data_IF_523569981129
#
_entry.id   IF_523569981129
#
_cell.length_a   1.000
_cell.length_b   1.000
_cell.length_c   1.000
_cell.angle_alpha   90.00
_cell.angle_beta   90.00
_cell.angle_gamma   90.00
#
_symmetry.space_group_name_H-M   'P 1'
#
loop_
_entity.id
_entity.type
_entity.pdbx_description
1 polymer ?
#
# COMPACT_ATOMS: atom_id res chain seq x y z
N UNK A 1 0.90 0.53 23.94
CA UNK A 1 0.14 0.54 22.97
C UNK A 1 0.47 -0.87 22.16
N UNK A 2 -0.66 -0.50 21.23
CA UNK A 2 -0.64 -2.31 20.35
C UNK A 2 -0.24 -1.35 18.52
N UNK A 3 1.11 -2.44 18.45
CA UNK A 3 1.48 -1.83 16.97
C UNK A 3 0.23 -2.12 16.06
N UNK A 4 0.59 -0.80 14.56
CA UNK A 4 -0.34 -1.02 13.30
C UNK A 4 0.15 -2.43 12.45
N UNK A 5 2.06 -2.55 12.27
CA UNK A 5 2.33 -3.93 11.92
C UNK A 5 3.63 -4.16 12.72
N UNK A 6 3.13 -5.61 12.93
CA UNK A 6 4.65 -5.98 12.90
C UNK A 6 5.14 -7.35 12.43
N UNK A 7 6.12 -7.32 12.24
CA UNK A 7 6.90 -8.20 11.40
C UNK A 7 7.88 -8.88 12.66
N UNK A 8 8.00 -10.34 12.63
CA UNK A 8 9.05 -11.08 13.97
C UNK A 8 9.49 -12.19 13.18
N UNK A 9 10.47 -12.03 13.29
CA UNK A 9 11.41 -12.79 12.31
C UNK A 9 11.58 -13.30 10.49
N UNK A 10 10.82 -12.61 10.04
CA UNK A 10 10.06 -13.06 8.51
C UNK A 10 11.23 -13.28 7.56
N UNK A 11 11.29 -14.75 7.25
CA UNK A 11 11.99 -15.41 6.41
C UNK A 11 11.68 -15.60 5.28
N UNK A 12 11.56 -15.31 4.15
CA UNK A 12 11.33 -16.09 2.68
C UNK A 12 12.28 -16.29 1.74
N UNK A 13 12.36 -17.06 0.87
CA UNK A 13 13.19 -17.84 -0.22
C UNK A 13 12.63 -17.21 -1.31
N UNK A 14 12.71 -16.19 -2.18
CA UNK A 14 11.94 -15.89 -3.49
C UNK A 14 12.89 -16.18 -4.71
N UNK A 15 13.73 -16.81 -4.73
CA UNK A 15 14.75 -16.89 -5.44
C UNK A 15 15.93 -17.49 -4.95
N UNK A 16 16.69 -18.59 -5.78
CA UNK A 16 18.07 -18.91 -5.87
C UNK A 16 19.02 -17.69 -4.90
N UNK A 17 18.82 -16.78 -5.69
CA UNK A 17 19.84 -15.72 -5.32
C UNK A 17 19.66 -14.47 -4.90
N UNK A 18 18.16 -14.94 -4.17
CA UNK A 18 17.53 -13.77 -2.82
C UNK A 18 16.24 -14.34 -1.92
N UNK A 19 16.66 -13.80 -0.85
CA UNK A 19 16.07 -14.33 0.28
C UNK A 19 15.55 -13.25 1.48
N UNK A 20 14.70 -12.49 1.85
CA UNK A 20 14.47 -12.19 3.14
C UNK A 20 15.02 -13.28 4.12
N UNK A 21 16.06 -12.63 5.41
CA UNK A 21 16.31 -13.62 6.29
C UNK A 21 16.03 -12.37 7.61
N UNK A 22 15.18 -13.27 8.63
CA UNK A 22 15.50 -12.65 9.68
C UNK A 22 14.87 -11.32 10.09
N UNK A 23 14.13 -10.69 9.17
CA UNK A 23 13.83 -9.26 9.45
C UNK A 23 12.08 -8.88 10.39
N UNK A 24 13.02 -7.90 11.40
CA UNK A 24 11.77 -7.61 12.43
C UNK A 24 11.99 -6.18 12.23
N UNK A 25 10.96 -5.72 12.30
CA UNK A 25 10.01 -4.24 12.38
C UNK A 25 8.73 -4.11 13.00
N UNK A 26 8.45 -2.87 13.25
CA UNK A 26 7.52 -2.44 14.44
C UNK A 26 7.08 -1.38 13.98
N UNK A 27 5.86 -1.21 13.74
CA UNK A 27 4.90 0.33 13.26
C UNK A 27 4.32 0.52 14.21
N UNK A 28 4.56 1.58 15.02
CA UNK A 28 3.23 1.97 16.26
C UNK A 28 2.59 3.04 15.42
N UNK A 29 1.22 3.36 16.23
CA UNK A 29 0.55 4.58 15.79
C UNK A 29 0.94 5.79 15.84
N UNK A 30 1.19 6.94 15.00
CA UNK A 30 1.79 8.07 14.42
C UNK A 30 2.96 7.86 13.87
N UNK A 31 3.73 6.65 13.79
CA UNK A 31 4.78 6.94 13.15
C UNK A 31 5.06 7.23 12.03
N UNK A 32 6.29 7.48 11.07
CA UNK A 32 6.73 7.54 9.91
C UNK A 32 7.76 6.84 10.46
N UNK A 33 7.79 5.37 9.69
CA UNK A 33 9.34 4.20 9.41
C UNK A 33 9.48 4.39 7.89
N UNK A 34 10.70 5.16 7.44
CA UNK A 34 11.47 4.92 6.49
C UNK A 34 12.26 3.59 5.79
N UNK A 35 11.93 2.71 4.96
CA UNK A 35 12.44 1.71 4.62
C UNK A 35 13.18 1.96 3.66
N UNK A 36 14.61 2.22 3.46
CA UNK A 36 15.64 2.23 2.86
C UNK A 36 16.59 0.82 2.28
N UNK A 37 17.22 1.30 1.56
CA UNK A 37 17.69 0.00 1.02
C UNK A 37 17.88 0.06 -0.54
N UNK A 38 18.96 -0.38 -0.90
CA UNK A 38 19.60 -0.49 -2.87
C UNK A 38 18.76 -1.17 -3.56
N UNK A 39 18.20 -0.83 -4.73
CA UNK A 39 17.62 -1.99 -5.82
C UNK A 39 17.55 -3.06 -5.64
N UNK A 40 16.38 -3.81 -5.30
CA UNK A 40 17.18 -5.37 -5.24
C UNK A 40 17.13 -6.18 -3.59
N UNK A 41 17.12 -4.94 -2.40
CA UNK A 41 17.52 -5.50 -1.28
C UNK A 41 15.96 -6.21 -0.24
N UNK A 42 15.12 -5.85 -1.20
CA UNK A 42 13.74 -6.95 -0.90
C UNK A 42 12.82 -6.12 -0.36
N UNK A 43 12.65 -4.71 0.05
CA UNK A 43 12.16 -3.78 0.12
C UNK A 43 10.28 -4.06 -0.55
N UNK A 44 10.15 -4.16 -1.46
CA UNK A 44 8.69 -4.52 -1.87
C UNK A 44 8.30 -5.92 -1.64
N UNK A 45 9.49 -7.07 -1.37
CA UNK A 45 9.42 -8.14 -0.82
C UNK A 45 9.03 -8.49 0.68
N UNK A 46 9.03 -7.03 1.27
CA UNK A 46 9.28 -7.30 2.30
C UNK A 46 7.56 -6.25 2.90
N UNK A 47 7.46 -5.64 1.94
CA UNK A 47 6.08 -4.48 2.19
C UNK A 47 4.83 -6.05 1.45
N UNK A 48 4.84 -6.76 0.50
CA UNK A 48 4.02 -7.71 -0.12
C UNK A 48 4.19 -8.66 1.09
N UNK A 49 4.86 -9.28 1.74
CA UNK A 49 5.00 -10.11 3.04
C UNK A 49 4.18 -9.74 4.05
N UNK A 50 4.58 -8.22 4.42
CA UNK A 50 3.74 -7.72 5.61
C UNK A 50 2.17 -7.60 5.06
N UNK A 51 1.78 -7.33 4.41
CA UNK A 51 0.54 -7.19 3.61
C UNK A 51 0.03 -8.72 3.60
N UNK A 52 0.41 -9.83 3.68
CA UNK A 52 0.18 -11.19 3.70
C UNK A 52 -0.10 -11.44 2.36
N UNK A 53 0.64 -11.04 1.39
CA UNK A 53 0.04 -11.34 -0.32
C UNK A 53 1.64 -11.90 -0.73
N UNK A 54 2.21 -12.73 0.21
CA UNK A 54 3.60 -13.59 -0.13
C UNK A 54 3.20 -14.83 1.08
N UNK A 55 3.14 -15.86 1.31
CA UNK A 55 3.37 -16.93 2.00
C UNK A 55 4.97 -16.77 2.80
N UNK A 56 5.00 -16.97 4.31
CA UNK A 56 6.40 -17.27 4.43
C UNK A 56 7.00 -18.19 4.79
N UNK A 57 8.11 -18.78 4.97
CA UNK A 57 8.98 -19.73 5.01
C UNK A 57 9.70 -19.72 6.93
N UNK A 58 9.36 -18.90 7.64
CA UNK A 58 9.61 -18.50 9.12
C UNK A 58 8.87 -17.05 8.97
N UNK A 59 8.46 -17.35 10.50
CA UNK A 59 7.98 -16.00 11.13
C UNK A 59 6.90 -15.65 11.17
N UNK A 60 6.71 -14.45 11.61
CA UNK A 60 4.97 -14.12 11.90
C UNK A 60 5.03 -12.53 11.36
N UNK A 61 3.62 -12.28 10.87
CA UNK A 61 3.36 -11.21 10.74
C UNK A 61 1.65 -10.87 11.05
N UNK A 62 2.01 -9.44 11.93
CA UNK A 62 0.62 -9.06 12.51
C UNK A 62 0.46 -7.71 12.07
N UNK A 63 -0.83 -7.75 11.91
CA UNK A 63 -1.82 -6.21 11.54
C UNK A 63 -2.69 -5.86 12.17
N UNK A 64 -2.60 -4.49 12.70
CA UNK A 64 -3.42 -4.26 14.09
C UNK A 64 -3.16 -5.27 15.28
N UNK A 65 -2.58 -5.81 15.84
CA UNK A 65 -2.01 -7.12 16.77
C UNK A 65 -2.95 -8.25 16.10
N UNK A 66 -3.48 -8.45 15.34
CA UNK A 66 -3.77 -9.99 14.46
C UNK A 66 -2.92 -10.53 13.46
N UNK A 67 -2.75 -11.61 14.06
CA UNK A 67 -2.20 -12.40 12.66
C UNK A 67 -2.81 -11.86 11.34
N UNK A 68 -1.70 -12.12 10.71
CA UNK A 68 -1.93 -12.18 9.06
C UNK A 68 -0.82 -12.38 8.24
N UNK A 69 -1.09 -14.06 8.26
CA UNK A 69 -0.48 -14.98 7.41
C UNK A 69 -1.16 -15.12 6.14
N UNK A 70 -0.23 -15.91 5.47
CA UNK A 70 -1.11 -17.07 4.68
C UNK A 70 -2.08 -17.86 5.00
N UNK A 71 -1.76 -18.03 6.32
CA UNK A 71 -2.14 -19.87 7.35
C UNK A 71 -3.88 -18.89 7.99
N UNK A 72 -4.00 -17.63 7.66
CA UNK A 72 -5.13 -16.73 8.45
C UNK A 72 -6.29 -16.79 7.82
N UNK A 73 -7.38 -17.19 8.05
CA UNK A 73 -8.80 -16.88 7.89
C UNK A 73 -8.72 -15.84 6.53
N UNK A 74 -9.30 -16.06 5.20
CA UNK A 74 -9.74 -14.89 4.56
C UNK A 74 -10.17 -13.79 4.39
N UNK A 75 -11.80 -13.81 5.69
CA UNK A 75 -12.06 -12.95 5.82
C UNK A 75 -11.42 -11.90 6.85
N UNK A 76 -10.60 -12.76 8.00
CA UNK A 76 -9.49 -11.60 8.36
C UNK A 76 -9.09 -11.24 7.74
N UNK A 77 -7.83 -11.63 6.84
CA UNK A 77 -6.92 -10.91 6.09
C UNK A 77 -7.49 -9.82 5.06
N UNK A 78 -8.79 -10.15 4.68
CA UNK A 78 -9.42 -9.28 4.01
C UNK A 78 -10.19 -8.00 4.77
N UNK A 79 -10.67 -8.64 6.33
CA UNK A 79 -10.95 -7.04 7.16
C UNK A 79 -9.31 -6.47 7.97
N UNK A 80 -8.16 -6.84 7.66
CA UNK A 80 -7.46 -6.11 8.06
C UNK A 80 -6.60 -5.77 7.04
N UNK A 81 -6.95 -5.59 5.77
CA UNK A 81 -6.49 -5.52 4.70
C UNK A 81 -7.59 -3.74 3.93
N UNK A 82 -9.00 -4.10 4.55
CA UNK A 82 -9.45 -2.52 4.20
C UNK A 82 -9.02 -1.42 5.25
N UNK A 83 -8.63 -1.47 6.24
CA UNK A 83 -7.06 -0.39 7.05
C UNK A 83 -6.39 -0.12 6.36
N UNK A 84 -5.98 -0.28 5.57
CA UNK A 84 -4.51 -0.38 4.85
C UNK A 84 -4.54 0.49 3.61
N UNK A 85 -4.00 1.14 3.31
CA UNK A 85 -4.05 1.90 2.33
C UNK A 85 -2.49 1.74 1.81
N UNK A 86 -2.30 1.41 0.35
CA UNK A 86 -1.19 0.85 -0.37
C UNK A 86 -0.79 1.83 -1.97
N UNK A 87 -0.11 2.44 -1.25
CA UNK A 87 0.24 2.97 -3.27
C UNK A 87 1.63 2.39 -3.21
N UNK A 88 1.82 1.72 -4.69
CA UNK A 88 2.76 1.09 -4.59
C UNK A 88 3.34 2.00 -6.35
N UNK A 89 4.85 1.42 -6.63
CA UNK A 89 5.32 2.63 -7.74
C UNK A 89 4.65 2.83 -9.39
N UNK A 90 3.68 1.68 -9.72
CA UNK A 90 3.09 1.33 -10.53
C UNK A 90 1.13 1.31 -10.43
N UNK A 91 1.26 2.22 -10.91
CA UNK A 91 -0.70 2.08 -11.06
C UNK A 91 -1.14 1.21 -11.15
N UNK A 92 -2.10 0.58 -10.11
CA UNK A 92 -2.36 -0.81 -10.56
C UNK A 92 -3.66 -1.40 -11.23
N UNK A 93 -4.35 0.09 -11.32
CA UNK A 93 -5.67 0.16 -11.81
C UNK A 93 -5.54 -0.29 -13.59
N UNK A 94 -7.03 -0.68 -13.63
CA UNK A 94 -6.98 -0.63 -15.69
C UNK A 94 -6.85 0.66 -16.90
N UNK A 95 -6.13 0.61 -17.44
CA UNK A 95 -5.46 1.46 -18.15
C UNK A 95 -6.73 2.12 -18.98
N UNK A 96 -7.98 1.90 -19.15
CA UNK A 96 -8.97 2.03 -19.89
C UNK A 96 -9.40 2.52 -19.31
N UNK A 97 -10.05 2.45 -17.92
CA UNK A 97 -10.76 3.30 -16.93
C UNK A 97 -10.28 4.72 -16.77
N UNK A 98 -11.45 5.65 -16.19
CA UNK A 98 -11.18 7.28 -16.14
C UNK A 98 -10.86 7.38 -14.41
N UNK A 99 -10.28 8.66 -14.20
CA UNK A 99 -10.50 8.46 -12.80
C UNK A 99 -11.46 8.52 -11.70
N UNK A 100 -12.78 8.84 -12.40
CA UNK A 100 -14.05 8.70 -11.61
C UNK A 100 -14.48 7.28 -11.72
N UNK A 101 -13.82 6.63 -12.68
CA UNK A 101 -14.16 5.16 -12.49
C UNK A 101 -13.82 4.50 -11.92
N UNK A 102 -12.62 4.87 -11.69
CA UNK A 102 -11.34 4.20 -10.43
C UNK A 102 -12.19 4.37 -8.98
N UNK A 103 -12.97 5.39 -8.74
CA UNK A 103 -13.75 5.47 -7.42
C UNK A 103 -14.87 4.11 -7.42
N UNK A 104 -15.65 3.59 -8.63
CA UNK A 104 -16.79 3.21 -8.51
C UNK A 104 -15.98 1.58 -8.78
N UNK A 105 -14.73 1.44 -9.04
CA UNK A 105 -14.13 -0.15 -9.17
C UNK A 105 -14.08 -0.33 -7.80
N UNK A 106 -13.21 0.68 -7.21
CA UNK A 106 -12.57 0.44 -5.24
C UNK A 106 -13.51 0.58 -4.31
N UNK A 107 -14.09 1.69 -4.78
CA UNK A 107 -15.12 2.13 -2.98
C UNK A 107 -15.83 0.91 -2.56
N UNK A 108 -16.29 -0.08 -3.71
CA UNK A 108 -17.02 -1.92 -3.13
C UNK A 108 -16.52 -1.92 -1.53
N UNK A 109 -15.09 -1.83 -1.87
CA UNK A 109 -14.43 -2.94 -1.26
C UNK A 109 -14.09 -2.47 0.29
N UNK A 110 -14.30 -0.98 0.48
CA UNK A 110 -14.18 0.08 1.48
C UNK A 110 -15.27 -0.04 2.48
N UNK A 111 -16.16 -0.65 3.44
CA UNK A 111 -17.07 0.17 4.32
C UNK A 111 -16.90 1.77 4.70
N UNK A 112 -15.97 2.06 4.92
CA UNK A 112 -15.25 3.71 5.54
C UNK A 112 -15.18 4.70 4.17
N UNK A 113 -15.50 3.90 3.03
CA UNK A 113 -15.41 5.18 2.11
C UNK A 113 -15.96 6.61 1.67
N UNK A 114 -15.61 7.33 1.73
CA UNK A 114 -15.78 8.83 1.49
C UNK A 114 -15.83 9.54 0.30
N UNK A 115 -16.79 9.23 -0.53
CA UNK A 115 -17.00 9.96 -1.85
C UNK A 115 -16.39 11.75 -1.67
N UNK A 116 -16.76 12.45 -0.75
CA UNK A 116 -16.67 13.58 -0.96
C UNK A 116 -14.90 13.85 -0.46
N UNK A 117 -14.17 12.82 0.23
CA UNK A 117 -12.85 13.08 0.73
C UNK A 117 -11.69 12.52 -1.02
N UNK A 118 -12.93 11.64 -1.72
CA UNK A 118 -12.22 11.33 -2.85
C UNK A 118 -11.82 12.12 -3.96
N UNK A 119 -13.16 12.54 -4.06
CA UNK A 119 -13.35 13.83 -5.37
C UNK A 119 -12.51 14.60 -4.90
N UNK A 120 -12.70 15.90 -3.29
CA UNK A 120 -11.53 16.93 -2.95
C UNK A 120 -10.33 16.53 -3.02
N UNK A 121 -9.93 15.41 -3.13
CA UNK A 121 -8.34 14.97 -3.41
C UNK A 121 -8.14 14.82 -4.93
N UNK A 122 -8.88 14.63 -5.54
CA UNK A 122 -8.70 14.65 -7.12
C UNK A 122 -8.31 16.13 -7.20
N UNK A 123 -9.54 17.00 -6.82
CA UNK A 123 -8.56 18.16 -7.32
C UNK A 123 -7.77 18.79 -6.86
N UNK A 124 -7.96 18.84 -5.15
CA UNK A 124 -6.16 18.93 -4.70
C UNK A 124 -5.16 18.39 -5.31
N UNK A 125 -5.03 17.72 -5.80
CA UNK A 125 -3.92 16.61 -6.85
C UNK A 125 -3.64 17.19 -8.14
N UNK A 126 -4.84 18.14 -8.80
CA UNK A 126 -5.36 18.27 -10.24
C UNK A 126 -5.30 17.72 -11.04
N UNK A 127 -5.82 16.71 -10.71
CA UNK A 127 -5.85 15.40 -11.60
C UNK A 127 -7.66 15.31 -12.35
N UNK A 128 -7.39 15.41 -13.52
CA UNK A 128 -8.95 15.86 -14.86
C UNK A 128 -9.33 14.27 -14.46
N UNK A 129 -10.97 14.72 -14.09
CA UNK A 129 -11.77 13.22 -13.50
C UNK A 129 -11.50 12.76 -14.69
N UNK A 130 -12.10 13.19 -15.99
CA UNK A 130 -11.82 12.50 -17.21
C UNK A 130 -10.59 11.68 -17.89
N UNK A 131 -9.75 11.71 -17.46
CA UNK A 131 -8.70 11.28 -18.04
C UNK A 131 -8.47 9.92 -17.32
N UNK A 132 -7.90 8.54 -18.43
CA UNK A 132 -8.07 7.76 -18.71
C UNK A 132 -6.66 7.17 -17.47
N UNK A 133 -6.68 6.22 -17.15
CA UNK A 133 -5.55 6.15 -16.16
C UNK A 133 -4.01 5.31 -17.09
N UNK A 134 -4.46 5.36 -18.15
CA UNK A 134 -3.26 5.19 -19.29
C UNK A 134 -2.37 6.38 -19.76
N UNK A 135 -3.15 7.42 -19.43
CA UNK A 135 -2.73 8.93 -19.39
C UNK A 135 -1.96 9.85 -18.62
N UNK A 136 -2.01 9.28 -17.02
CA UNK A 136 -1.76 9.72 -15.91
C UNK A 136 -0.29 9.46 -16.25
N UNK A 137 0.83 10.19 -16.09
CA UNK A 137 2.27 10.26 -15.23
C UNK A 137 1.99 9.22 -14.31
N UNK A 138 3.37 9.24 -14.42
CA UNK A 138 3.94 8.08 -12.74
C UNK A 138 3.15 8.69 -11.67
N UNK A 139 3.73 9.96 -11.45
CA UNK A 139 3.23 10.58 -9.93
C UNK A 139 1.74 10.85 -10.30
N UNK A 140 1.08 11.15 -11.30
CA UNK A 140 -0.15 11.36 -11.29
C UNK A 140 -0.89 10.16 -11.14
N UNK A 141 -0.44 8.56 -11.11
CA UNK A 141 -1.09 7.41 -10.58
C UNK A 141 -0.81 6.96 -9.55
N UNK A 142 0.62 7.73 -9.04
CA UNK A 142 0.59 7.43 -7.44
C UNK A 142 -0.65 8.63 -6.79
N UNK A 143 -0.56 9.77 -7.05
CA UNK A 143 -1.55 10.86 -6.27
C UNK A 143 -3.57 10.19 -6.47
N UNK A 144 -3.50 9.47 -7.53
CA UNK A 144 -4.60 8.66 -7.71
C UNK A 144 -4.73 7.63 -6.69
N UNK A 145 -3.37 6.64 -6.95
CA UNK A 145 -3.81 5.98 -5.90
C UNK A 145 -3.80 6.42 -4.13
N UNK A 146 -3.08 7.67 -3.90
CA UNK A 146 -3.23 8.19 -2.20
C UNK A 146 -4.62 8.22 -2.05
N UNK A 147 -5.16 9.57 -3.44
CA UNK A 147 -6.29 10.01 -3.08
C UNK A 147 -7.45 8.44 -2.41
N UNK A 148 -7.13 7.54 -3.24
CA UNK A 148 -7.60 6.20 -2.89
C UNK A 148 -7.87 5.66 -1.65
N UNK A 149 -6.47 5.81 -0.81
CA UNK A 149 -5.93 5.09 -0.18
C UNK A 149 -6.46 6.43 1.27
N UNK A 150 -6.26 7.64 1.21
CA UNK A 150 -7.20 8.13 2.20
C UNK A 150 -8.24 8.25 1.79
N UNK A 151 -9.24 8.03 0.97
CA UNK A 151 -10.78 8.43 0.83
C UNK A 151 -11.53 7.14 1.59
N UNK A 152 -10.56 5.97 1.99
CA UNK A 152 -11.39 4.65 2.53
C UNK A 152 -10.91 4.85 4.44
N UNK A 153 -10.59 5.68 4.67
CA UNK A 153 -9.03 6.32 6.24
C UNK A 153 -8.71 5.17 6.66
N UNK A 154 -7.77 5.05 5.80
CA UNK A 154 -6.72 4.13 6.33
C UNK A 154 -5.63 4.41 7.72
N UNK A 155 -6.11 3.37 8.28
CA UNK A 155 -4.79 3.41 9.53
C UNK A 155 -3.51 3.39 9.52
N UNK A 156 -3.18 2.62 8.79
CA UNK A 156 -1.60 2.54 7.93
C UNK A 156 -1.80 2.83 6.55
N UNK A 157 -0.70 3.35 6.51
CA UNK A 157 -0.37 3.46 4.82
C UNK A 157 1.22 3.40 4.56
N UNK A 158 1.14 2.46 3.17
CA UNK A 158 2.30 1.66 3.35
C UNK A 158 2.74 2.36 1.51
N UNK A 159 3.83 3.00 1.51
CA UNK A 159 3.96 3.83 0.36
C UNK A 159 5.18 2.37 0.06
N UNK A 160 5.12 2.55 -1.19
CA UNK A 160 6.78 1.07 -2.30
C UNK A 160 6.97 2.49 -3.18
N UNK A 161 8.01 3.17 -3.00
CA UNK A 161 8.55 3.87 -3.43
C UNK A 161 8.43 4.99 -4.30
N UNK A 162 7.10 5.71 -3.84
CA UNK A 162 6.51 6.17 -4.27
C UNK A 162 7.20 7.95 -4.02
N UNK A 163 8.22 8.12 -3.82
CA UNK A 163 9.02 9.43 -4.38
C UNK A 163 10.04 9.50 -5.35
N UNK A 164 10.17 7.63 -5.82
CA UNK A 164 10.56 7.97 -7.26
C UNK A 164 9.79 8.37 -8.33
N UNK A 165 9.98 9.25 -8.76
CA UNK A 165 9.43 9.85 -10.28
C UNK A 165 8.93 11.30 -9.51
N UNK A 166 8.77 11.70 -8.39
CA UNK A 166 8.55 13.28 -8.06
C UNK A 166 9.04 14.46 -8.65
N UNK A 167 8.65 14.95 -9.07
CA UNK A 167 9.56 16.43 -9.33
C UNK A 167 10.44 17.05 -8.04
N UNK A 168 11.95 16.87 -7.81
CA UNK A 168 12.62 17.53 -7.03
C UNK A 168 11.97 18.45 -6.19
N UNK A 169 11.25 19.46 -6.76
CA UNK A 169 10.31 20.53 -6.20
C UNK A 169 9.24 20.34 -5.35
N UNK A 170 8.77 18.40 -5.98
CA UNK A 170 7.42 18.22 -5.10
C UNK A 170 8.08 17.09 -3.93
N UNK A 171 9.00 17.14 -3.38
CA UNK A 171 9.46 16.48 -2.54
C UNK A 171 10.08 16.95 -1.17
N UNK A 172 9.76 18.66 -1.20
CA UNK A 172 9.79 19.66 0.11
C UNK A 172 8.37 19.57 0.57
#
# INVERSE_FOLDING_TARGET
MQNLLELKGISRRVSDRFSLRDVTLAVEPGQIVGFVGANGAGKTTTIRTALGLIKLDAGEVHLFGQHCGADAPDETQRCLRTRVGLVLDTCPFPSTLKVTEVEALVSPAYPTWSHDTFSSLIDRFGLDPKAKVKDLSRGMGMKLQLACALSHKAKLLVLDEATAGLDPMARE
#
